data_IF_333688912284
#
_entry.id   IF_333688912284
#
_cell.length_a   1.000
_cell.length_b   1.000
_cell.length_c   1.000
_cell.angle_alpha   90.00
_cell.angle_beta   90.00
_cell.angle_gamma   90.00
#
_symmetry.space_group_name_H-M   'P 1'
#
loop_
_entity.id
_entity.type
_entity.pdbx_description
1 polymer ?
#
# COMPACT_ATOMS: atom_id res chain seq x y z
N UNK A 1 18.98 -2.44 10.40
CA UNK A 1 17.40 -2.07 10.01
C UNK A 1 17.00 -2.36 9.00
N UNK A 2 16.00 -3.42 7.78
CA UNK A 2 15.66 -3.35 6.83
C UNK A 2 15.04 -2.11 6.41
N UNK A 3 15.42 -1.18 5.60
CA UNK A 3 14.80 -0.16 4.69
C UNK A 3 13.58 -0.65 4.00
N UNK A 4 12.38 -0.09 4.73
CA UNK A 4 11.12 -0.22 3.96
C UNK A 4 11.27 -0.02 2.74
N UNK A 5 10.53 -1.37 1.73
CA UNK A 5 10.09 -1.07 0.49
C UNK A 5 9.48 -0.04 0.06
N UNK A 6 9.72 0.78 -1.19
CA UNK A 6 9.27 1.44 -1.46
C UNK A 6 7.81 1.15 -2.83
N UNK A 7 6.56 1.82 -2.68
CA UNK A 7 5.92 1.47 -3.83
C UNK A 7 5.48 3.07 -4.37
N UNK A 8 5.20 3.46 -5.60
CA UNK A 8 4.37 4.82 -5.56
C UNK A 8 3.39 3.95 -6.64
N UNK A 9 1.92 4.89 -6.61
CA UNK A 9 0.83 4.48 -7.64
C UNK A 9 0.80 6.04 -8.09
N UNK A 10 0.07 5.75 -9.63
CA UNK A 10 -0.05 7.17 -10.16
C UNK A 10 -1.56 6.89 -10.20
N UNK A 11 -2.34 8.20 -9.35
CA UNK A 11 -4.12 7.62 -9.59
C UNK A 11 -4.25 9.26 -10.31
N UNK A 12 -4.98 9.70 -11.27
CA UNK A 12 -5.54 10.77 -11.89
C UNK A 12 -4.13 11.86 -11.97
N UNK A 13 -3.23 11.37 -12.77
CA UNK A 13 -2.33 12.08 -13.22
C UNK A 13 -1.11 12.38 -12.09
N UNK A 14 -1.30 12.23 -10.95
CA UNK A 14 -0.46 12.17 -9.40
C UNK A 14 0.01 11.30 -8.84
N UNK A 15 1.10 11.24 -8.54
CA UNK A 15 2.10 10.39 -7.71
C UNK A 15 1.74 10.11 -6.55
N UNK A 16 1.24 9.38 -6.05
CA UNK A 16 1.20 8.80 -4.71
C UNK A 16 2.57 7.87 -3.70
N UNK A 17 3.14 7.83 -2.73
CA UNK A 17 4.11 7.60 -2.40
C UNK A 17 3.59 6.53 -1.11
N UNK A 18 4.24 5.08 -0.79
CA UNK A 18 4.17 4.52 0.30
C UNK A 18 5.26 3.47 0.36
N UNK A 19 5.44 3.19 1.69
CA UNK A 19 6.12 1.90 2.05
C UNK A 19 5.74 0.60 2.22
N UNK A 20 6.31 -0.25 2.20
CA UNK A 20 5.69 -1.71 2.57
C UNK A 20 6.64 -2.69 3.47
N UNK A 21 6.56 -3.41 3.42
CA UNK A 21 7.56 -4.42 4.63
C UNK A 21 6.65 -5.98 4.95
N UNK A 22 7.65 -6.83 4.84
CA UNK A 22 6.86 -8.32 4.95
C UNK A 22 7.15 -8.50 6.45
N UNK A 23 5.92 -9.14 7.35
CA UNK A 23 6.23 -9.90 8.16
C UNK A 23 5.40 -11.22 8.15
N UNK A 24 6.50 -11.82 8.25
CA UNK A 24 5.89 -13.45 7.47
C UNK A 24 5.75 -13.53 6.39
N UNK A 25 4.17 -13.76 6.03
CA UNK A 25 3.22 -14.23 4.75
C UNK A 25 2.76 -12.97 4.99
N UNK A 26 2.15 -11.91 5.71
CA UNK A 26 2.03 -10.73 5.19
C UNK A 26 2.57 -9.40 4.65
N UNK A 27 1.95 -8.93 4.16
CA UNK A 27 2.31 -6.91 3.60
C UNK A 27 1.96 -6.14 4.69
N UNK A 28 2.54 -5.24 4.85
CA UNK A 28 2.41 -4.45 6.16
C UNK A 28 2.75 -3.02 4.44
N UNK A 29 1.53 -1.91 4.84
CA UNK A 29 1.89 -0.87 3.77
C UNK A 29 1.41 -0.19 4.62
N UNK A 30 2.29 1.00 4.40
CA UNK A 30 2.25 2.88 5.58
C UNK A 30 2.69 3.72 4.06
N UNK A 31 1.58 4.46 4.79
CA UNK A 31 1.62 5.72 3.84
C UNK A 31 0.86 6.95 4.39
N UNK A 32 0.78 8.45 4.18
CA UNK A 32 0.35 9.54 4.42
C UNK A 32 -0.80 9.20 4.73
N UNK A 33 -1.90 8.18 3.88
CA UNK A 33 -3.31 8.26 3.54
C UNK A 33 -3.84 7.12 4.26
N UNK A 34 -3.05 6.55 4.80
CA UNK A 34 -3.39 5.18 5.58
C UNK A 34 -2.36 4.04 5.80
N UNK A 35 -2.77 2.92 6.26
CA UNK A 35 -2.32 1.95 6.32
C UNK A 35 -2.77 0.27 5.93
N UNK A 36 -2.54 -0.80 5.64
CA UNK A 36 -2.83 -1.86 5.19
C UNK A 36 -1.92 -3.25 5.82
N UNK A 37 -2.59 -4.13 6.17
CA UNK A 37 -2.44 -5.85 6.19
C UNK A 37 -2.77 -6.76 5.54
N UNK A 38 -2.52 -6.94 4.67
CA UNK A 38 -2.55 -7.85 3.71
C UNK A 38 -1.92 -9.36 3.44
N UNK A 39 -2.66 -10.15 3.69
CA UNK A 39 -1.60 -11.38 3.07
C UNK A 39 -1.72 -11.92 1.35
N UNK A 40 -0.34 -12.38 1.65
CA UNK A 40 0.48 -12.50 0.29
C UNK A 40 -0.21 -13.33 -0.72
N UNK A 41 -0.45 -14.82 -0.05
CA UNK A 41 -0.86 -15.91 -0.33
C UNK A 41 0.04 -16.25 -1.75
N UNK A 42 -0.33 -16.39 -2.68
CA UNK A 42 0.82 -17.27 -4.13
C UNK A 42 1.35 -15.23 -4.73
N UNK A 43 0.75 -14.44 -4.38
CA UNK A 43 0.50 -13.26 -5.26
C UNK A 43 2.33 -12.21 -4.69
N UNK A 44 2.63 -11.82 -6.08
CA UNK A 44 4.00 -11.12 -5.64
C UNK A 44 3.68 -10.04 -4.94
N UNK A 45 4.91 -9.76 -3.84
CA UNK A 45 4.26 -8.32 -2.54
C UNK A 45 4.38 -7.31 -3.52
N UNK A 46 4.98 -6.73 -4.33
CA UNK A 46 5.37 -5.15 -5.37
C UNK A 46 3.46 -5.83 -5.74
N UNK A 47 2.70 -6.34 -6.04
CA UNK A 47 1.60 -6.27 -6.64
C UNK A 47 0.61 -6.21 -5.69
N UNK A 48 0.84 -6.56 -4.50
CA UNK A 48 -0.27 -6.53 -2.90
C UNK A 48 0.11 -5.23 -2.74
N UNK A 49 1.08 -4.64 -2.41
CA UNK A 49 1.38 -3.12 -2.09
C UNK A 49 0.81 -2.41 -3.38
N UNK A 50 1.04 -2.53 -4.19
CA UNK A 50 0.40 -1.53 -5.80
C UNK A 50 -1.29 -1.73 -5.41
N UNK A 51 -1.95 -2.85 -5.32
CA UNK A 51 -3.05 -2.62 -4.91
C UNK A 51 -3.78 -2.14 -4.01
N UNK A 52 -3.29 -2.36 -2.34
CA UNK A 52 -3.50 -2.02 -1.62
C UNK A 52 -3.21 0.01 -1.28
N UNK A 53 -2.02 0.13 -1.81
CA UNK A 53 -1.86 1.68 -2.31
C UNK A 53 -2.80 2.39 -2.86
N UNK A 54 -3.18 1.43 -4.11
CA UNK A 54 -4.28 2.21 -4.42
C UNK A 54 -5.38 2.18 -4.06
N UNK A 55 -5.85 1.66 -3.54
CA UNK A 55 -7.35 0.98 -2.59
C UNK A 55 -7.39 2.38 -1.98
N UNK A 56 -5.99 2.60 -0.63
CA UNK A 56 -6.01 3.63 0.17
C UNK A 56 -6.27 4.78 -0.26
N UNK A 57 -5.76 4.98 -1.11
CA UNK A 57 -5.32 6.73 -2.08
C UNK A 57 -6.86 6.89 -2.43
N UNK A 58 -7.84 6.01 -3.06
CA UNK A 58 -9.01 6.18 -3.52
C UNK A 58 -9.98 5.63 -2.42
N UNK A 59 -10.18 5.54 -1.40
CA UNK A 59 -10.45 5.74 0.18
C UNK A 59 -10.51 7.18 0.32
N UNK A 60 -9.21 7.23 0.48
CA UNK A 60 -8.58 9.02 1.11
C UNK A 60 -9.54 10.21 0.06
N UNK A 61 -9.17 9.95 -1.17
CA UNK A 61 -9.74 10.68 -2.33
C UNK A 61 -11.11 10.88 -2.29
N UNK A 62 -11.96 9.60 -1.88
CA UNK A 62 -13.38 9.47 -1.14
C UNK A 62 -14.15 9.92 -0.21
N UNK A 63 -12.94 10.43 0.35
CA UNK A 63 -13.27 11.23 1.84
C UNK A 63 -13.63 9.95 2.74
N UNK A 64 -13.58 8.74 2.34
CA UNK A 64 -13.98 7.40 3.15
C UNK A 64 -12.60 6.90 4.43
N UNK A 65 -12.48 7.03 5.24
CA UNK A 65 -11.10 6.62 5.94
C UNK A 65 -11.30 5.03 5.92
N UNK A 66 -10.52 4.49 5.51
CA UNK A 66 -10.34 2.71 5.70
C UNK A 66 -9.44 2.82 7.12
N UNK A 67 -10.26 1.80 7.88
CA UNK A 67 -10.20 1.30 9.37
C UNK A 67 -8.99 0.81 9.24
#
# INVERSE_FOLDING_TARGET
>A
MRQPNRVTVYIADQAWNGHWELDGRDLRLFSAYGSARTPLGRRKPETVAKAEMTSIVQAWRQGRPRP
#
